data_IF_599735678057
#
_entry.id   IF_599735678057
#
_cell.length_a   1.000
_cell.length_b   1.000
_cell.length_c   1.000
_cell.angle_alpha   90.00
_cell.angle_beta   90.00
_cell.angle_gamma   90.00
#
_symmetry.space_group_name_H-M   'P 1'
#
loop_
_entity.id
_entity.type
_entity.pdbx_description
1 polymer ?
#
# COMPACT_ATOMS: atom_id res chain seq x y z
N UNK A 1 -20.73 -64.65 -10.43
CA UNK A 1 -20.99 -65.31 -8.78
C UNK A 1 -21.30 -64.47 -7.94
N UNK A 2 -22.19 -64.78 -7.60
CA UNK A 2 -23.25 -64.14 -6.54
C UNK A 2 -22.99 -65.36 -5.02
N UNK A 3 -22.85 -64.67 -4.20
CA UNK A 3 -23.70 -65.22 -3.17
C UNK A 3 -24.12 -64.15 -2.55
N UNK A 4 -25.08 -64.22 -1.84
CA UNK A 4 -25.58 -63.13 -0.72
C UNK A 4 -27.11 -64.20 -0.04
N UNK A 5 -26.91 -63.71 1.46
CA UNK A 5 -27.51 -64.36 2.34
C UNK A 5 -27.64 -65.98 3.15
N UNK A 6 -27.29 -65.84 4.24
CA UNK A 6 -28.19 -65.39 5.58
C UNK A 6 -27.50 -65.27 6.85
N UNK A 7 -28.24 -64.67 7.59
CA UNK A 7 -27.88 -63.51 8.85
C UNK A 7 -28.70 -64.81 9.86
N UNK A 8 -27.63 -65.45 11.41
CA UNK A 8 -28.02 -65.12 12.64
C UNK A 8 -26.82 -64.72 13.30
N UNK A 9 -27.38 -64.19 14.41
CA UNK A 9 -27.38 -62.99 15.59
C UNK A 9 -26.27 -63.11 16.59
N UNK A 10 -26.10 -61.86 16.65
CA UNK A 10 -25.48 -61.38 18.30
C UNK A 10 -25.78 -61.87 19.68
N UNK A 11 -24.50 -61.88 20.38
CA UNK A 11 -24.59 -60.67 21.56
C UNK A 11 -23.38 -61.32 22.16
N UNK A 12 -22.70 -60.30 23.08
CA UNK A 12 -22.01 -60.06 23.91
C UNK A 12 -21.20 -60.46 25.19
N UNK A 13 -20.19 -60.79 25.83
CA UNK A 13 -19.87 -60.49 26.95
C UNK A 13 -18.41 -60.50 27.06
N UNK A 14 -17.87 -59.48 28.00
CA UNK A 14 -16.66 -59.73 29.29
C UNK A 14 -15.31 -60.68 29.03
N UNK A 15 -14.46 -59.80 29.32
CA UNK A 15 -13.38 -59.14 29.73
C UNK A 15 -12.73 -60.01 30.45
N UNK A 16 -10.94 -59.68 29.95
CA UNK A 16 -10.06 -60.66 30.69
C UNK A 16 -8.65 -60.27 30.44
N UNK A 17 -8.04 -59.04 30.61
CA UNK A 17 -6.62 -58.40 30.46
C UNK A 17 -6.11 -59.68 31.92
N UNK A 18 -4.91 -60.24 31.33
CA UNK A 18 -3.80 -59.53 31.22
C UNK A 18 -2.63 -60.60 30.87
N UNK A 19 -1.68 -60.41 29.90
CA UNK A 19 -0.16 -60.42 30.13
C UNK A 19 0.59 -60.63 28.94
N UNK A 20 0.87 -59.25 28.58
CA UNK A 20 2.24 -59.00 27.86
C UNK A 20 3.21 -59.78 26.45
N UNK A 21 2.76 -58.13 25.84
CA UNK A 21 3.42 -58.14 24.75
C UNK A 21 3.52 -56.76 24.68
N UNK A 22 4.53 -55.96 24.67
CA UNK A 22 5.04 -54.56 24.42
C UNK A 22 5.21 -54.49 22.96
N UNK A 23 3.96 -53.54 22.18
CA UNK A 23 4.22 -53.32 21.07
C UNK A 23 5.33 -52.34 21.45
N UNK A 24 6.67 -52.26 20.94
CA UNK A 24 7.63 -51.30 21.11
C UNK A 24 7.14 -50.92 20.25
N UNK A 25 6.19 -49.43 20.23
CA UNK A 25 6.23 -48.07 19.65
C UNK A 25 7.96 -47.25 19.70
N UNK A 26 8.66 -47.49 18.19
CA UNK A 26 9.56 -46.67 18.74
C UNK A 26 9.71 -45.10 19.26
N UNK A 27 10.65 -45.41 20.10
CA UNK A 27 10.21 -44.06 20.80
C UNK A 27 10.97 -42.28 20.08
N UNK A 28 10.70 -42.44 18.90
CA UNK A 28 11.22 -41.25 17.89
C UNK A 28 10.29 -40.89 17.03
N UNK A 29 8.77 -40.72 17.75
CA UNK A 29 7.60 -40.14 17.16
C UNK A 29 7.27 -38.66 18.12
N UNK A 30 8.35 -38.56 19.00
CA UNK A 30 8.48 -37.46 20.21
C UNK A 30 8.83 -36.41 19.77
N UNK A 31 10.37 -36.32 18.51
CA UNK A 31 10.65 -35.53 18.17
C UNK A 31 10.60 -34.70 17.39
N UNK A 32 9.46 -34.90 16.55
CA UNK A 32 9.07 -34.13 15.18
C UNK A 32 8.18 -33.16 15.41
N UNK A 33 7.38 -33.31 16.42
CA UNK A 33 6.11 -31.97 16.70
C UNK A 33 7.06 -30.93 17.94
N UNK A 34 8.14 -30.98 18.66
CA UNK A 34 8.58 -30.67 19.06
C UNK A 34 10.19 -29.24 18.28
N UNK A 35 10.00 -29.37 17.37
CA UNK A 35 10.71 -28.53 16.31
C UNK A 35 10.39 -27.65 15.74
N UNK A 36 9.44 -27.23 15.71
CA UNK A 36 8.61 -25.72 15.38
C UNK A 36 9.19 -24.85 15.87
N UNK A 37 9.96 -23.86 15.53
CA UNK A 37 10.85 -22.47 16.03
C UNK A 37 9.84 -21.83 16.52
N UNK A 38 8.74 -21.70 17.26
CA UNK A 38 8.18 -20.69 17.49
C UNK A 38 8.59 -18.88 16.92
N UNK A 39 7.97 -18.48 15.90
CA UNK A 39 8.55 -17.52 15.53
C UNK A 39 8.76 -16.25 16.18
N UNK A 40 8.35 -15.76 17.56
CA UNK A 40 8.86 -15.55 18.56
C UNK A 40 10.67 -15.41 19.14
N UNK A 41 11.38 -16.79 18.55
CA UNK A 41 12.35 -17.35 18.71
C UNK A 41 13.66 -16.43 17.69
N UNK A 42 13.25 -15.54 16.87
CA UNK A 42 13.80 -15.05 16.10
C UNK A 42 14.37 -13.84 15.85
N UNK A 43 16.30 -13.99 16.01
CA UNK A 43 16.65 -12.60 16.49
C UNK A 43 16.73 -11.68 15.51
N UNK A 44 16.17 -10.12 16.52
CA UNK A 44 16.41 -8.99 15.62
C UNK A 44 17.63 -8.90 15.39
N UNK A 45 17.48 -9.06 13.78
CA UNK A 45 18.40 -8.66 13.00
C UNK A 45 18.26 -7.27 12.15
N UNK A 46 19.48 -6.68 12.04
CA UNK A 46 19.65 -5.01 11.39
C UNK A 46 20.04 -4.82 9.89
N UNK A 47 20.81 -6.47 9.79
CA UNK A 47 20.54 -6.54 7.73
C UNK A 47 20.42 -8.12 7.62
N UNK A 48 19.18 -8.65 6.90
CA UNK A 48 18.93 -10.01 6.54
C UNK A 48 18.69 -9.88 4.88
N UNK A 49 19.26 -10.84 4.42
CA UNK A 49 19.20 -11.07 2.95
C UNK A 49 17.75 -11.53 2.55
N UNK A 50 17.13 -11.84 3.06
CA UNK A 50 15.84 -12.29 2.83
C UNK A 50 14.75 -11.99 4.28
N UNK A 51 13.60 -12.05 3.89
CA UNK A 51 12.28 -12.19 5.08
C UNK A 51 11.50 -12.99 4.87
N UNK A 52 11.85 -13.94 5.89
CA UNK A 52 10.47 -14.74 6.16
C UNK A 52 9.05 -14.85 6.35
N UNK A 53 8.36 -15.19 5.68
CA UNK A 53 6.70 -15.20 5.60
C UNK A 53 6.23 -16.85 5.42
N UNK A 54 5.18 -16.80 6.50
CA UNK A 54 3.54 -17.33 6.17
C UNK A 54 2.87 -17.61 5.15
N UNK A 55 2.65 -18.98 4.33
CA UNK A 55 1.92 -18.58 3.44
C UNK A 55 0.45 -19.02 3.98
N UNK A 56 -0.74 -18.77 2.96
CA UNK A 56 -1.71 -19.42 3.57
C UNK A 56 -2.27 -20.93 3.77
N UNK A 57 -1.12 -21.64 3.73
CA UNK A 57 -1.32 -22.90 3.66
C UNK A 57 -0.73 -23.37 5.36
N UNK A 58 -0.34 -22.46 5.64
CA UNK A 58 0.61 -22.92 7.05
C UNK A 58 2.12 -23.31 6.79
N UNK A 59 2.41 -23.53 5.41
CA UNK A 59 4.11 -23.56 4.88
C UNK A 59 4.98 -21.97 4.92
N UNK A 60 6.23 -21.84 4.99
CA UNK A 60 7.30 -21.13 5.02
C UNK A 60 7.87 -20.36 3.93
N UNK A 61 7.75 -19.81 3.62
CA UNK A 61 8.48 -18.88 2.34
C UNK A 61 9.33 -17.67 2.58
N UNK A 62 10.60 -17.24 1.81
CA UNK A 62 11.40 -16.68 1.74
C UNK A 62 11.04 -15.06 0.72
N UNK A 63 11.19 -14.70 1.01
CA UNK A 63 11.37 -13.38 0.27
C UNK A 63 12.82 -12.69 0.16
N UNK A 64 13.08 -12.25 -0.94
CA UNK A 64 14.63 -11.87 -1.18
C UNK A 64 14.21 -10.02 -0.51
N UNK A 65 15.47 -9.41 0.17
CA UNK A 65 15.10 -8.05 0.45
C UNK A 65 15.04 -6.73 -0.54
N UNK A 66 15.77 -7.47 -2.24
CA UNK A 66 15.86 -6.95 -3.38
C UNK A 66 14.26 -7.06 -3.97
N UNK A 67 14.12 -7.89 -4.25
CA UNK A 67 12.38 -8.31 -4.78
C UNK A 67 11.30 -7.90 -3.96
N UNK A 68 11.18 -7.51 -2.11
CA UNK A 68 10.39 -7.04 -1.34
C UNK A 68 10.28 -5.59 -1.77
N UNK A 69 11.65 -5.15 -1.53
CA UNK A 69 11.91 -3.40 -2.07
C UNK A 69 11.04 -2.86 -3.46
N UNK A 70 11.48 -3.71 -4.59
CA UNK A 70 11.17 -3.97 -5.78
C UNK A 70 8.98 -4.11 -5.65
N UNK A 71 8.73 -4.98 -4.59
CA UNK A 71 7.33 -5.27 -4.41
C UNK A 71 6.36 -4.33 -4.18
N UNK A 72 7.24 -3.30 -3.07
CA UNK A 72 7.08 -2.14 -2.63
C UNK A 72 6.90 -1.19 -2.96
N UNK A 73 7.68 -0.60 -4.43
CA UNK A 73 8.05 0.10 -4.92
C UNK A 73 6.87 -0.12 -6.10
N UNK A 74 6.28 -0.95 -6.80
CA UNK A 74 5.60 -1.23 -7.66
C UNK A 74 4.29 -1.03 -6.94
N UNK A 75 4.06 -1.50 -5.78
CA UNK A 75 2.73 -0.98 -4.91
C UNK A 75 2.26 0.45 -4.23
N UNK A 76 3.26 0.98 -4.17
CA UNK A 76 3.53 2.44 -3.91
C UNK A 76 4.24 3.55 -4.70
N UNK A 77 3.18 3.37 -5.70
CA UNK A 77 4.15 4.13 -7.10
C UNK A 77 3.92 5.80 -6.58
N UNK A 78 5.06 6.49 -7.39
CA UNK A 78 4.46 8.35 -7.09
C UNK A 78 3.46 8.23 -7.23
N UNK A 79 3.05 9.25 -6.00
CA UNK A 79 2.13 9.46 -5.62
C UNK A 79 1.11 10.71 -6.33
N UNK A 80 -0.17 10.33 -7.12
CA UNK A 80 -0.74 10.95 -8.24
C UNK A 80 -2.11 10.62 -8.13
N UNK A 81 -3.50 11.23 -8.19
CA UNK A 81 -4.52 11.04 -8.04
C UNK A 81 -4.82 9.31 -7.97
N UNK A 82 -4.62 8.91 -9.39
CA UNK A 82 -4.80 7.36 -9.88
C UNK A 82 -4.24 6.43 -8.71
N UNK A 83 -2.37 6.99 -8.58
CA UNK A 83 -1.84 5.96 -7.47
C UNK A 83 -1.90 6.68 -6.65
N UNK A 84 -2.44 5.94 -5.26
CA UNK A 84 -2.12 5.81 -3.77
C UNK A 84 -1.12 5.28 -3.51
N UNK A 85 0.11 6.15 -3.92
CA UNK A 85 1.09 5.78 -3.43
C UNK A 85 1.66 7.11 -1.87
N UNK A 86 2.83 6.76 -1.60
CA UNK A 86 3.04 7.49 -0.51
C UNK A 86 3.48 9.16 -1.06
N UNK A 87 2.88 9.85 -0.74
CA UNK A 87 3.26 11.21 -0.88
C UNK A 87 3.91 12.20 0.83
N UNK A 88 5.13 12.74 0.47
CA UNK A 88 5.60 12.83 1.18
C UNK A 88 4.79 14.58 1.72
N UNK A 89 4.60 14.89 3.17
CA UNK A 89 4.00 16.16 3.54
C UNK A 89 4.47 17.20 2.91
N UNK A 90 3.62 18.22 2.15
CA UNK A 90 3.57 18.87 1.09
C UNK A 90 4.52 18.22 0.02
N UNK A 91 4.23 16.96 -0.65
CA UNK A 91 4.91 16.78 -1.73
C UNK A 91 4.04 17.54 -3.09
N UNK A 92 4.34 17.28 -4.22
CA UNK A 92 3.91 17.71 -5.42
C UNK A 92 2.90 17.24 -6.34
N UNK A 93 1.56 17.82 -6.45
CA UNK A 93 0.57 16.95 -6.60
C UNK A 93 0.84 17.18 -8.46
N UNK A 94 0.50 16.35 -8.88
CA UNK A 94 0.17 15.92 -10.29
C UNK A 94 -0.81 15.68 -10.93
N UNK A 95 -1.69 16.62 -12.18
CA UNK A 95 -2.57 15.99 -13.01
C UNK A 95 -4.11 16.28 -12.52
N UNK A 96 -4.22 17.05 -11.51
CA UNK A 96 -5.29 17.42 -10.38
C UNK A 96 -6.55 18.28 -10.96
N UNK A 97 -7.97 17.95 -11.17
CA UNK A 97 -8.87 19.02 -11.39
C UNK A 97 -8.78 19.89 -10.85
N UNK A 98 -9.15 21.07 -11.28
CA UNK A 98 -9.18 21.88 -9.88
C UNK A 98 -10.40 23.11 -10.10
N UNK A 99 -10.80 23.49 -9.57
CA UNK A 99 -12.37 24.84 -9.41
C UNK A 99 -11.92 25.91 -8.60
N UNK A 100 -12.91 27.01 -8.63
CA UNK A 100 -12.10 28.18 -8.04
C UNK A 100 -12.42 28.02 -6.54
N UNK A 101 -13.67 27.21 -6.36
CA UNK A 101 -13.53 26.82 -4.32
C UNK A 101 -12.74 26.13 -4.01
N UNK A 102 -12.19 25.23 -4.38
CA UNK A 102 -11.20 24.69 -4.31
C UNK A 102 -9.44 25.41 -4.03
N UNK A 103 -9.26 25.98 -4.73
CA UNK A 103 -8.57 26.82 -5.21
C UNK A 103 -8.02 27.68 -3.79
N UNK A 104 -9.33 28.26 -3.82
CA UNK A 104 -9.25 29.34 -2.87
C UNK A 104 -9.01 29.14 -1.37
N UNK A 105 -9.09 27.80 -0.88
CA UNK A 105 -9.33 27.39 0.25
C UNK A 105 -8.32 26.18 0.43
N UNK A 106 -7.82 25.10 -0.65
CA UNK A 106 -7.15 23.86 0.07
C UNK A 106 -5.83 23.73 -0.97
N UNK A 107 -5.48 24.48 -1.56
CA UNK A 107 -4.34 24.43 -2.71
C UNK A 107 -3.14 23.93 -2.12
N UNK A 108 -2.34 22.80 -2.59
CA UNK A 108 -1.32 22.79 -2.00
C UNK A 108 -0.12 22.89 -3.72
N UNK A 109 1.12 22.29 -2.97
CA UNK A 109 2.23 22.33 -4.42
C UNK A 109 1.50 21.75 -5.24
N UNK A 110 2.01 21.52 -6.51
CA UNK A 110 1.42 21.06 -8.14
C UNK A 110 1.02 21.07 -9.36
N UNK A 111 0.52 20.29 -9.81
CA UNK A 111 0.67 20.71 -11.20
C UNK A 111 -1.09 20.46 -11.42
N UNK A 112 -2.12 21.09 -11.49
CA UNK A 112 -3.51 21.37 -11.54
C UNK A 112 -3.90 21.32 -13.20
N UNK A 113 -4.83 20.80 -13.52
CA UNK A 113 -5.64 21.40 -14.77
C UNK A 113 -7.46 21.62 -14.71
N UNK A 114 -7.14 23.20 -14.89
CA UNK A 114 -8.49 23.90 -14.67
C UNK A 114 -9.38 23.69 -15.39
N UNK A 115 -10.28 22.74 -15.68
CA UNK A 115 -11.50 22.63 -16.75
C UNK A 115 -12.30 23.55 -16.42
N UNK A 116 -12.48 24.04 -15.23
CA UNK A 116 -13.43 25.64 -14.59
C UNK A 116 -12.87 26.63 -14.37
N UNK A 117 -13.12 27.25 -15.55
CA UNK A 117 -12.82 28.06 -16.18
C UNK A 117 -12.10 29.74 -14.64
N UNK A 118 -10.95 28.94 -14.35
CA UNK A 118 -10.28 29.73 -12.90
C UNK A 118 -10.36 31.39 -12.90
N UNK A 119 -10.62 31.73 -12.34
CA UNK A 119 -10.93 33.11 -11.93
C UNK A 119 -11.51 33.97 -13.01
N UNK A 120 -11.91 33.05 -14.20
CA UNK A 120 -12.53 33.52 -15.55
C UNK A 120 -11.45 34.03 -16.67
N UNK A 121 -10.01 33.48 -16.31
CA UNK A 121 -9.17 33.34 -17.46
C UNK A 121 -9.00 32.55 -18.30
N UNK A 122 -10.28 31.57 -18.13
CA UNK A 122 -10.02 30.22 -19.17
C UNK A 122 -10.10 28.86 -18.83
N UNK A 123 -9.80 28.04 -19.33
CA UNK A 123 -9.03 26.75 -19.02
C UNK A 123 -7.47 26.21 -19.26
N UNK A 124 -7.12 25.87 -18.51
CA UNK A 124 -5.64 25.95 -18.60
C UNK A 124 -5.12 25.20 -17.46
N UNK A 125 -3.80 25.00 -17.49
CA UNK A 125 -2.82 24.77 -16.13
C UNK A 125 -2.45 25.33 -15.53
N UNK A 126 -2.62 25.47 -14.14
CA UNK A 126 -2.12 25.94 -12.89
C UNK A 126 -0.51 25.00 -12.09
N UNK A 127 0.16 25.93 -12.35
CA UNK A 127 1.76 25.44 -11.50
C UNK A 127 1.46 26.40 -10.05
N UNK A 128 1.61 25.38 -8.94
CA UNK A 128 1.53 25.91 -8.25
C UNK A 128 3.07 25.63 -7.00
N UNK A 129 3.74 26.11 -6.97
CA UNK A 129 5.03 26.56 -6.42
C UNK A 129 4.84 26.72 -5.00
N UNK A 130 5.65 26.09 -3.98
CA UNK A 130 5.00 26.38 -2.68
C UNK A 130 6.36 26.60 -2.04
N UNK A 131 7.02 27.32 -1.47
CA UNK A 131 8.28 27.84 -0.71
C UNK A 131 8.02 28.04 0.64
N UNK A 132 8.83 28.37 1.53
CA UNK A 132 8.62 28.54 3.33
C UNK A 132 7.78 30.14 3.64
N UNK A 133 8.02 31.09 2.95
CA UNK A 133 7.72 32.32 3.02
C UNK A 133 6.65 32.55 1.89
N UNK A 134 6.53 32.50 0.96
CA UNK A 134 5.71 32.45 -0.27
C UNK A 134 5.01 31.33 -1.17
N UNK A 135 4.06 31.33 -2.01
CA UNK A 135 3.33 30.77 -2.85
C UNK A 135 3.56 31.43 -4.27
N UNK A 136 3.98 30.67 -5.38
CA UNK A 136 4.13 31.30 -6.78
C UNK A 136 2.97 30.73 -7.18
N UNK A 137 2.21 31.20 -7.93
CA UNK A 137 0.90 30.10 -8.89
C UNK A 137 1.02 30.68 -10.10
N UNK A 138 1.30 29.99 -11.55
CA UNK A 138 1.82 30.37 -12.90
C UNK A 138 0.66 29.76 -13.35
N UNK A 139 -0.38 30.29 -14.17
CA UNK A 139 -1.34 30.22 -15.04
C UNK A 139 -1.29 29.99 -16.11
N UNK A 140 -1.11 28.88 -17.03
CA UNK A 140 -1.26 28.63 -18.90
C UNK A 140 -2.41 28.17 -18.96
N UNK A 141 -2.80 29.63 -20.25
CA UNK A 141 -4.37 28.67 -20.49
C UNK A 141 -3.74 28.23 -21.41
N UNK A 142 -5.11 28.18 -22.00
CA UNK A 142 -4.99 27.15 -23.66
C UNK A 142 -4.73 27.77 -24.51
N UNK A 143 -5.11 29.01 -24.47
CA UNK A 143 -4.82 30.20 -25.83
C UNK A 143 -3.13 30.21 -25.34
N UNK A 144 -2.15 29.79 -24.51
CA UNK A 144 -1.25 30.27 -24.17
C UNK A 144 -0.70 31.38 -23.59
N UNK A 145 -1.77 32.52 -23.10
CA UNK A 145 -1.34 33.08 -21.77
C UNK A 145 -1.01 32.71 -20.83
N UNK A 146 0.21 33.64 -20.19
CA UNK A 146 0.56 33.16 -19.06
C UNK A 146 0.47 34.24 -18.13
N UNK A 147 -0.05 33.95 -16.58
CA UNK A 147 -0.28 35.00 -15.72
C UNK A 147 0.24 34.25 -14.44
N UNK A 148 0.65 34.84 -13.24
CA UNK A 148 1.21 34.95 -12.04
C UNK A 148 0.70 35.94 -11.14
N UNK A 149 0.32 34.94 -9.97
CA UNK A 149 -0.03 35.32 -8.54
C UNK A 149 0.82 34.85 -7.72
N UNK A 150 1.32 36.02 -6.63
CA UNK A 150 2.35 35.64 -5.52
C UNK A 150 1.63 35.70 -3.79
N UNK A 151 0.98 34.75 -3.31
CA UNK A 151 0.78 34.65 -2.03
C UNK A 151 1.79 34.40 -1.20
N UNK A 152 2.01 34.84 0.27
CA UNK A 152 2.95 35.37 1.60
C UNK A 152 1.88 33.68 2.39
N UNK A 153 2.91 33.21 2.73
CA UNK A 153 2.73 31.95 4.05
C UNK A 153 1.27 32.12 4.65
N UNK A 154 1.35 33.63 5.06
CA UNK A 154 0.02 33.96 6.11
C UNK A 154 -1.55 33.82 5.32
N UNK A 155 -1.15 33.68 3.93
CA UNK A 155 -2.59 34.01 2.67
C UNK A 155 -2.36 35.17 2.43
N UNK A 156 -1.45 36.37 2.86
CA UNK A 156 -1.76 37.53 2.20
C UNK A 156 -1.39 37.85 0.71
N UNK A 157 -1.72 38.63 -0.26
CA UNK A 157 -1.84 38.80 -1.55
C UNK A 157 -0.76 39.63 -1.95
N UNK A 158 0.53 39.23 -2.37
CA UNK A 158 1.17 40.50 -1.85
C UNK A 158 1.00 40.95 -3.90
N UNK A 159 0.75 40.04 -4.86
CA UNK A 159 0.35 40.32 -6.34
C UNK A 159 -0.38 39.44 -6.47
N UNK A 160 -1.94 39.91 -7.09
CA UNK A 160 -2.62 39.73 -7.40
C UNK A 160 -2.58 38.50 -8.63
N UNK A 161 -3.38 38.28 -9.98
CA UNK A 161 -3.44 37.58 -11.19
C UNK A 161 -2.61 38.77 -11.80
N UNK A 162 -1.76 38.60 -12.54
CA UNK A 162 -1.28 39.64 -13.77
C UNK A 162 -0.69 39.12 -14.81
N UNK A 163 -1.43 39.19 -15.92
CA UNK A 163 -0.99 38.39 -17.52
C UNK A 163 0.36 38.84 -17.28
N UNK A 164 1.31 38.18 -18.12
CA UNK A 164 2.52 38.19 -18.43
C UNK A 164 2.37 38.83 -20.21
N UNK A 165 2.22 39.78 -20.29
CA UNK A 165 2.28 40.09 -22.16
C UNK A 165 4.22 39.66 -22.78
N UNK A 166 4.14 38.99 -23.40
CA UNK A 166 5.25 39.13 -24.34
C UNK A 166 5.03 39.87 -25.48
N UNK A 167 5.31 41.33 -25.21
CA UNK A 167 4.75 41.95 -26.98
C UNK A 167 6.28 41.70 -27.11
#
# INVERSE_FOLDING_TARGET
LMPRKRKFPFHKSLLGCSFFFPISCPLNVQGMAEQDIKMNQFQIVSNASYVYVELADGSQAKIKKSDLVELIRAAMPVATQASKGLMQANGFEQGKYISNEKYNNQISAGVYSSTDNLENMGTGILLVLRGIQYTAHLYITNSGSLYIKTVRSNGEILRDWKLINNT
#
